data_IF_420743836675
#
_entry.id   IF_420743836675
#
_cell.length_a   1.000
_cell.length_b   1.000
_cell.length_c   1.000
_cell.angle_alpha   90.00
_cell.angle_beta   90.00
_cell.angle_gamma   90.00
#
_symmetry.space_group_name_H-M   'P 1'
#
loop_
_entity.id
_entity.type
_entity.pdbx_description
1 polymer ?
#
# COMPACT_ATOMS: atom_id res chain seq x y z
N UNK A 1 -14.42 15.48 6.06
CA UNK A 1 -15.39 14.74 6.96
C UNK A 1 -14.88 13.74 8.21
N UNK A 2 -13.75 12.87 8.08
CA UNK A 2 -12.47 12.13 8.95
C UNK A 2 -11.76 13.20 9.18
N UNK A 3 -10.95 13.94 10.43
CA UNK A 3 -10.17 14.38 10.86
C UNK A 3 -9.04 13.65 10.42
N UNK A 4 -8.47 14.53 8.76
CA UNK A 4 -7.27 14.15 8.85
C UNK A 4 -6.30 15.05 9.51
N UNK A 5 -5.74 14.82 10.79
CA UNK A 5 -4.73 15.25 11.48
C UNK A 5 -3.32 14.48 11.35
N UNK A 6 -2.00 15.43 11.29
CA UNK A 6 -1.15 15.42 11.27
C UNK A 6 -1.35 15.25 13.22
N UNK A 7 -1.51 14.81 13.56
CA UNK A 7 -2.17 14.57 15.12
C UNK A 7 -3.35 14.74 15.58
N UNK A 8 -4.51 13.94 15.62
CA UNK A 8 -5.38 14.54 16.96
C UNK A 8 -6.98 13.86 16.51
N UNK A 9 -7.24 12.64 15.95
CA UNK A 9 -8.68 11.85 15.68
C UNK A 9 -8.76 10.56 15.02
N UNK A 10 -7.88 10.29 13.73
CA UNK A 10 -7.36 9.52 12.79
C UNK A 10 -6.27 9.55 12.60
N UNK A 11 -5.24 9.13 13.07
CA UNK A 11 -3.81 8.90 12.27
C UNK A 11 -3.96 8.25 11.26
N UNK A 12 -4.05 9.19 9.78
CA UNK A 12 -3.69 8.68 8.59
C UNK A 12 -2.19 9.25 8.31
N UNK A 13 -0.94 8.56 7.96
CA UNK A 13 0.45 8.45 7.88
C UNK A 13 1.19 8.81 6.42
N UNK A 14 1.86 9.67 6.44
CA UNK A 14 2.05 9.79 5.58
C UNK A 14 4.17 10.08 6.30
N UNK A 15 5.13 9.28 6.03
CA UNK A 15 6.25 8.52 6.80
C UNK A 15 7.70 9.21 5.71
N UNK A 16 8.44 9.69 6.30
CA UNK A 16 10.40 9.93 5.83
C UNK A 16 10.80 8.70 6.01
N UNK A 17 10.09 7.47 5.85
CA UNK A 17 10.68 5.88 6.47
C UNK A 17 11.64 5.65 5.58
N UNK A 18 12.29 5.11 5.86
CA UNK A 18 13.17 4.80 4.78
C UNK A 18 13.32 3.19 5.23
N UNK A 19 13.02 2.43 6.18
CA UNK A 19 13.07 0.76 6.42
C UNK A 19 11.74 0.38 7.38
N UNK A 20 11.05 -1.20 7.11
CA UNK A 20 10.16 -1.44 7.70
C UNK A 20 10.44 -1.39 9.32
N UNK A 21 11.58 -1.13 9.76
CA UNK A 21 11.64 -1.62 11.64
C UNK A 21 10.96 -0.29 12.07
N UNK A 22 11.52 1.14 11.61
CA UNK A 22 11.33 2.44 11.68
C UNK A 22 9.44 2.28 11.70
N UNK A 23 9.11 1.69 10.53
CA UNK A 23 7.90 1.81 10.45
C UNK A 23 7.27 0.82 11.94
N UNK A 24 7.45 -0.38 12.17
CA UNK A 24 7.10 -0.97 13.26
C UNK A 24 7.80 0.19 14.84
N UNK A 25 9.00 0.45 14.67
CA UNK A 25 9.15 1.03 16.21
C UNK A 25 8.25 2.31 16.23
N UNK A 26 7.70 3.02 15.04
CA UNK A 26 6.42 4.22 15.34
C UNK A 26 5.48 3.33 15.76
N UNK A 27 4.49 2.64 15.29
CA UNK A 27 3.55 1.84 15.61
C UNK A 27 3.26 1.55 16.87
N UNK A 28 4.31 0.61 17.23
CA UNK A 28 4.39 0.29 18.71
C UNK A 28 4.61 1.58 19.58
N UNK A 29 5.39 2.60 19.19
CA UNK A 29 5.26 3.66 20.21
C UNK A 29 3.77 4.25 20.37
N UNK A 30 3.02 4.38 19.35
CA UNK A 30 1.53 4.80 19.18
C UNK A 30 0.24 3.54 20.13
N UNK A 31 1.12 2.39 20.20
CA UNK A 31 0.20 1.23 21.45
C UNK A 31 0.79 2.07 22.54
N UNK A 32 1.56 2.47 23.14
CA UNK A 32 2.20 3.06 23.73
C UNK A 32 1.86 3.97 24.13
N UNK A 33 1.53 4.92 23.42
CA UNK A 33 1.07 6.07 23.71
C UNK A 33 -0.75 6.10 24.18
N UNK A 34 -1.48 4.40 23.93
CA UNK A 34 -2.90 4.14 24.37
C UNK A 34 -3.84 4.49 23.09
N UNK A 35 -3.35 4.59 21.70
CA UNK A 35 -3.83 4.44 20.90
C UNK A 35 -4.39 2.67 19.99
N UNK A 36 -4.97 2.50 20.05
CA UNK A 36 -5.49 0.83 19.24
C UNK A 36 -4.86 0.61 18.56
N UNK A 37 -4.39 -0.62 18.29
CA UNK A 37 -4.54 -0.84 16.67
C UNK A 37 -5.29 -0.92 16.14
N UNK A 38 -6.95 -1.48 16.13
CA UNK A 38 -8.30 -0.92 15.11
C UNK A 38 -8.52 0.15 15.11
N UNK A 39 -7.87 1.47 15.51
CA UNK A 39 -7.65 2.89 15.46
C UNK A 39 -6.80 3.58 14.78
N UNK A 40 -5.91 2.64 13.72
CA UNK A 40 -4.80 2.94 12.98
C UNK A 40 -5.04 2.62 11.86
N UNK A 41 -5.18 3.20 10.41
CA UNK A 41 -5.02 2.72 9.08
C UNK A 41 -3.39 3.23 8.35
N UNK A 42 -2.87 2.10 8.04
CA UNK A 42 -1.37 2.08 7.21
C UNK A 42 -2.00 2.38 5.50
N UNK A 43 -1.56 3.82 5.23
CA UNK A 43 -2.22 4.36 3.78
C UNK A 43 -0.47 4.38 3.51
N UNK A 44 -0.82 4.23 2.07
CA UNK A 44 0.77 4.20 1.43
C UNK A 44 0.98 4.53 -0.62
N UNK A 45 1.50 4.88 -0.86
CA UNK A 45 1.63 5.45 -2.41
C UNK A 45 2.67 4.97 -2.95
N UNK A 46 2.97 3.62 -4.37
CA UNK A 46 4.11 3.44 -4.85
C UNK A 46 4.62 2.67 -3.90
N UNK A 47 5.92 2.81 -3.35
CA UNK A 47 7.11 2.17 -2.45
C UNK A 47 6.27 2.35 -0.84
N UNK A 48 5.95 3.49 -0.78
CA UNK A 48 5.06 3.88 0.39
C UNK A 48 3.70 2.37 0.65
N UNK A 49 3.54 2.17 -0.79
CA UNK A 49 2.54 0.93 -0.76
C UNK A 49 3.10 -0.89 0.15
N UNK A 50 4.67 -0.17 -0.63
CA UNK A 50 4.91 -1.46 -0.55
C UNK A 50 5.51 -1.42 1.19
N UNK A 51 5.70 -0.48 1.73
CA UNK A 51 6.27 -0.09 3.38
C UNK A 51 5.24 -0.47 4.39
N UNK A 52 3.79 0.02 3.84
CA UNK A 52 2.54 -0.34 4.76
C UNK A 52 1.64 -1.79 4.73
N UNK A 53 2.45 -2.13 3.38
CA UNK A 53 2.00 -4.11 2.95
C UNK A 53 2.70 -5.02 4.06
N UNK A 54 4.57 -4.47 4.33
CA UNK A 54 6.09 -4.73 4.88
C UNK A 54 5.51 -4.61 6.32
N UNK A 55 5.01 -3.49 6.68
CA UNK A 55 4.51 -3.53 7.84
C UNK A 55 3.66 -4.35 8.85
N UNK A 56 2.44 -4.36 8.27
CA UNK A 56 1.34 -5.10 8.45
C UNK A 56 1.74 -6.87 8.51
N UNK A 57 2.41 -7.19 7.51
CA UNK A 57 3.19 -8.54 7.64
C UNK A 57 4.13 -8.60 8.98
N UNK A 58 5.17 -7.87 8.92
CA UNK A 58 5.83 -7.81 10.40
C UNK A 58 4.89 -8.14 11.58
N UNK A 59 4.31 -6.93 11.57
CA UNK A 59 3.27 -6.82 13.04
C UNK A 59 2.73 -8.11 13.13
N UNK A 60 1.71 -8.65 12.20
CA UNK A 60 1.75 -9.95 12.53
C UNK A 60 2.63 -11.10 12.75
N UNK A 61 3.31 -11.44 11.82
CA UNK A 61 4.64 -12.17 12.37
C UNK A 61 5.31 -12.36 13.77
N UNK A 62 5.02 -10.94 14.16
CA UNK A 62 5.90 -10.22 15.73
C UNK A 62 3.83 -10.56 16.90
N UNK A 63 3.23 -11.03 16.36
CA UNK A 63 2.45 -11.28 17.28
C UNK A 63 1.53 -9.74 17.88
N UNK A 64 1.84 -8.67 16.83
CA UNK A 64 1.16 -7.55 17.19
C UNK A 64 0.09 -7.23 16.65
N UNK A 65 -0.82 -6.40 17.60
CA UNK A 65 -1.82 -5.57 16.83
C UNK A 65 -2.12 -5.27 15.43
N UNK A 66 -2.92 -5.84 14.53
CA UNK A 66 -2.95 -5.15 13.05
C UNK A 66 -3.89 -3.74 13.40
N UNK A 67 -3.41 -3.28 12.51
CA UNK A 67 -3.82 -2.13 12.19
C UNK A 67 -5.47 -1.97 12.12
N UNK A 68 -6.75 -1.51 11.47
CA UNK A 68 -7.79 -1.46 11.30
C UNK A 68 -7.92 -2.40 9.60
N UNK A 69 -6.75 -1.53 8.58
CA UNK A 69 -7.11 -2.01 7.62
C UNK A 69 -5.57 -1.31 7.14
N UNK A 70 -5.51 -1.18 5.77
CA UNK A 70 -4.59 -0.71 4.61
C UNK A 70 -5.10 -0.42 3.72
N UNK A 71 -4.69 1.02 3.35
CA UNK A 71 -5.23 1.08 2.13
C UNK A 71 -3.40 1.33 1.26
N UNK A 72 -3.60 1.24 -0.01
CA UNK A 72 -2.58 0.90 -0.86
C UNK A 72 -2.51 2.16 -2.19
N UNK A 73 -2.24 3.15 -2.61
CA UNK A 73 -2.25 3.31 -4.12
C UNK A 73 -1.06 2.70 -4.74
N UNK A 74 -1.61 2.67 -6.17
CA UNK A 74 -0.04 2.46 -7.25
C UNK A 74 1.16 1.55 -6.41
N UNK A 75 0.54 0.22 -5.73
CA UNK A 75 1.73 -0.42 -4.82
C UNK A 75 2.49 -0.60 -6.05
N UNK A 76 3.94 -0.33 -5.25
CA UNK A 76 5.03 -1.49 -5.97
C UNK A 76 5.58 -2.81 -4.95
N UNK A 77 4.43 -3.56 -5.30
CA UNK A 77 4.86 -4.72 -4.28
C UNK A 77 6.02 -5.95 -4.99
N UNK A 78 6.18 -6.23 -6.51
CA UNK A 78 7.23 -6.64 -6.34
C UNK A 78 8.51 -6.05 -7.70
N UNK A 79 9.67 -6.03 -6.71
CA UNK A 79 10.73 -5.74 -6.49
C UNK A 79 11.70 -6.18 -8.01
N UNK A 80 11.56 -7.86 -8.43
CA UNK A 80 11.68 -8.42 -9.09
C UNK A 80 10.95 -7.62 -10.55
N UNK A 81 10.07 -7.62 -10.83
CA UNK A 81 10.04 -6.57 -11.69
C UNK A 81 9.06 -7.53 -12.62
N UNK A 82 8.48 -8.74 -11.91
CA UNK A 82 7.87 -9.16 -13.12
C UNK A 82 7.10 -9.52 -13.46
N UNK A 83 6.09 -8.66 -13.42
CA UNK A 83 4.73 -8.48 -14.07
C UNK A 83 4.76 -7.42 -15.38
N UNK A 84 4.30 -8.61 -15.90
CA UNK A 84 3.95 -7.98 -17.49
C UNK A 84 3.88 -6.96 -17.96
N UNK A 85 2.89 -6.08 -17.06
CA UNK A 85 2.58 -4.48 -17.00
C UNK A 85 3.73 -3.99 -17.21
N UNK A 86 4.90 -4.29 -16.70
CA UNK A 86 6.53 -3.40 -16.90
C UNK A 86 6.42 -3.14 -18.22
N UNK A 87 6.81 -4.08 -19.30
CA UNK A 87 6.79 -4.36 -20.56
C UNK A 87 5.17 -3.52 -21.17
N UNK A 88 4.25 -4.11 -20.84
CA UNK A 88 2.70 -3.79 -21.98
C UNK A 88 2.20 -2.13 -21.53
N UNK A 89 2.91 -1.69 -20.22
CA UNK A 89 1.99 -0.39 -20.46
C UNK A 89 3.28 0.89 -19.85
N UNK A 90 4.35 0.45 -20.60
CA UNK A 90 5.43 1.47 -20.51
C UNK A 90 5.49 2.29 -21.69
N UNK A 91 4.56 2.48 -22.55
CA UNK A 91 4.43 3.42 -23.66
C UNK A 91 3.45 4.23 -23.14
N UNK A 92 2.34 3.98 -22.18
CA UNK A 92 1.67 4.56 -21.11
C UNK A 92 1.32 5.04 -20.08
N UNK A 93 2.45 4.78 -19.55
CA UNK A 93 2.97 5.51 -17.90
C UNK A 93 4.25 6.56 -18.41
N UNK A 94 3.76 7.77 -18.11
CA UNK A 94 4.85 8.45 -18.17
C UNK A 94 5.80 9.13 -17.02
N UNK A 95 5.33 8.34 -16.10
CA UNK A 95 5.69 8.78 -14.69
C UNK A 95 6.73 7.80 -14.05
N UNK A 96 6.49 6.71 -14.47
CA UNK A 96 7.43 5.41 -13.93
C UNK A 96 7.48 4.13 -15.56
N UNK A 97 8.90 3.59 -15.25
CA UNK A 97 9.22 2.46 -16.21
C UNK A 97 10.18 1.10 -15.38
N UNK A 98 10.04 0.52 -16.18
CA UNK A 98 11.28 -0.93 -15.32
C UNK A 98 12.58 -0.59 -15.35
N UNK A 99 12.80 0.07 -16.26
CA UNK A 99 14.27 0.90 -16.38
C UNK A 99 14.64 2.00 -15.11
N UNK A 100 13.84 2.29 -14.71
CA UNK A 100 14.08 3.67 -13.75
C UNK A 100 13.64 3.02 -12.06
N UNK A 101 13.21 1.95 -12.37
CA UNK A 101 12.54 1.24 -11.04
C UNK A 101 14.07 0.15 -10.72
N UNK A 102 14.55 -0.31 -11.78
CA UNK A 102 15.27 -1.80 -11.56
C UNK A 102 16.39 -1.01 -10.90
N UNK A 103 17.22 0.46 -10.53
CA UNK A 103 18.45 0.54 -9.87
C UNK A 103 17.60 0.76 -8.63
N UNK A 104 16.19 1.28 -8.55
CA UNK A 104 15.99 1.47 -6.96
C UNK A 104 15.40 0.35 -6.45
N UNK A 105 15.18 -1.00 -6.94
CA UNK A 105 15.08 -2.38 -6.62
C UNK A 105 16.34 -2.88 -6.05
N UNK A 106 17.13 -2.81 -6.43
CA UNK A 106 18.55 -3.09 -5.91
C UNK A 106 19.11 -2.76 -4.91
N UNK A 107 19.27 -0.89 -4.65
CA UNK A 107 18.99 -0.85 -3.73
C UNK A 107 17.92 -0.83 -2.48
N UNK A 108 17.24 -1.57 -2.69
CA UNK A 108 16.17 -1.63 -1.71
C UNK A 108 16.71 -3.24 -1.20
N UNK A 109 16.18 -3.61 -2.04
CA UNK A 109 16.89 -5.52 -1.75
C UNK A 109 17.84 -5.44 -1.21
N UNK A 110 19.20 -4.46 -1.16
CA UNK A 110 20.32 -4.27 -0.67
C UNK A 110 20.75 -6.00 -1.01
N UNK A 111 21.36 -6.96 0.63
CA UNK A 111 21.93 -8.27 0.56
C UNK A 111 20.14 -9.02 0.87
N UNK A 112 19.27 -8.79 1.28
CA UNK A 112 18.66 -9.45 1.06
C UNK A 112 17.67 -10.01 0.17
N UNK A 113 18.11 -9.28 -1.11
CA UNK A 113 17.53 -9.57 -2.89
C UNK A 113 16.02 -9.33 -2.91
N UNK A 114 15.60 -9.08 -4.09
CA UNK A 114 14.60 -8.68 -4.86
C UNK A 114 13.31 -9.51 -4.77
N UNK A 115 13.44 -10.85 -4.08
CA UNK A 115 12.47 -11.85 -3.92
C UNK A 115 12.04 -12.02 -2.71
N UNK A 116 12.82 -11.53 -1.55
CA UNK A 116 12.91 -11.26 0.02
C UNK A 116 11.23 -10.85 0.35
N UNK A 117 10.45 -11.77 1.17
CA UNK A 117 9.11 -11.35 1.19
C UNK A 117 8.59 -10.16 1.88
N UNK A 118 9.66 -9.48 2.66
CA UNK A 118 9.60 -8.42 2.83
C UNK A 118 9.84 -6.98 2.41
N UNK A 119 10.87 -7.53 0.88
CA UNK A 119 11.37 -6.40 0.08
C UNK A 119 10.02 -6.34 -1.08
N UNK A 120 9.53 -7.43 -0.99
CA UNK A 120 8.52 -7.94 -2.16
C UNK A 120 7.37 -8.53 -1.30
N UNK A 121 6.43 -7.88 -1.03
CA UNK A 121 5.06 -8.13 -0.20
C UNK A 121 4.27 -9.03 -1.04
N UNK A 122 4.68 -9.14 -2.39
CA UNK A 122 3.58 -9.64 -3.36
C UNK A 122 3.78 -11.21 -2.78
N UNK A 123 5.29 -11.47 -2.43
CA UNK A 123 5.83 -12.96 -2.21
C UNK A 123 5.52 -13.28 -0.60
N UNK A 124 5.08 -12.71 -0.12
CA UNK A 124 4.68 -12.56 1.82
C UNK A 124 3.55 -13.36 2.04
N UNK A 125 3.44 -14.39 3.06
CA UNK A 125 2.05 -14.87 3.45
C UNK A 125 1.54 -14.16 3.17
N UNK A 126 -0.35 -13.73 3.13
CA UNK A 126 -0.94 -12.66 3.46
C UNK A 126 -2.13 -12.81 4.68
N UNK A 127 -1.96 -13.86 5.08
CA UNK A 127 -2.80 -14.73 6.07
C UNK A 127 -3.26 -13.60 7.11
N UNK A 128 -4.14 -13.19 7.67
CA UNK A 128 -4.45 -12.61 8.95
C UNK A 128 -4.36 -11.06 8.72
N UNK A 129 -3.41 -10.46 7.60
CA UNK A 129 -3.69 -9.32 7.27
C UNK A 129 -5.00 -8.40 7.63
N UNK A 130 -4.67 -7.21 7.69
CA UNK A 130 -6.03 -6.17 7.86
C UNK A 130 -7.34 -6.24 6.74
N UNK A 131 -8.30 -5.75 6.32
CA UNK A 131 -8.69 -5.49 5.16
C UNK A 131 -7.97 -4.50 4.39
N UNK A 132 -7.76 -4.74 2.93
CA UNK A 132 -7.03 -3.72 2.18
C UNK A 132 -8.02 -3.23 1.08
N UNK A 133 -7.51 -1.89 0.72
CA UNK A 133 -8.01 -1.38 -0.46
C UNK A 133 -6.87 -1.29 -1.29
N UNK A 134 -6.98 -1.73 -2.72
CA UNK A 134 -5.85 -0.95 -3.25
C UNK A 134 -6.73 -0.08 -4.81
N UNK A 135 -5.45 0.72 -5.23
CA UNK A 135 -6.29 1.48 -6.36
C UNK A 135 -5.02 1.47 -7.35
N UNK A 136 -5.57 1.15 -8.50
CA UNK A 136 -4.53 1.58 -9.25
C UNK A 136 -4.81 1.80 -10.76
N UNK A 137 -4.03 2.96 -11.11
CA UNK A 137 -4.35 3.01 -13.14
C UNK A 137 -4.18 1.83 -13.76
N UNK A 138 -5.02 1.91 -14.96
CA UNK A 138 -4.80 0.70 -15.88
C UNK A 138 -3.97 1.64 -16.99
N UNK A 139 -2.97 2.90 -17.23
CA UNK A 139 -2.21 2.62 -17.78
C UNK A 139 -1.19 3.37 -16.99
N UNK A 140 -0.66 2.59 -16.09
CA UNK A 140 0.66 2.05 -15.40
C UNK A 140 1.55 0.97 -15.09
N UNK A 141 2.77 0.66 -15.48
CA UNK A 141 3.69 0.04 -15.10
C UNK A 141 3.22 -1.06 -14.21
N UNK A 142 2.82 -0.48 -12.68
CA UNK A 142 2.60 -1.55 -11.82
C UNK A 142 1.05 -1.77 -11.25
N UNK A 143 0.45 -1.89 -12.84
CA UNK A 143 -0.34 -3.03 -12.74
C UNK A 143 -0.74 -4.18 -12.26
N UNK A 144 0.05 -4.97 -12.64
CA UNK A 144 0.24 -6.26 -12.12
C UNK A 144 0.41 -6.59 -10.42
N UNK A 145 1.48 -5.40 -10.07
CA UNK A 145 1.57 -6.07 -8.93
C UNK A 145 0.12 -5.57 -8.26
N UNK A 146 -0.35 -4.65 -8.51
CA UNK A 146 -1.98 -4.04 -7.99
C UNK A 146 -2.71 -5.34 -7.80
N UNK A 147 -3.01 -6.16 -9.24
CA UNK A 147 -3.87 -6.91 -9.06
C UNK A 147 -3.54 -8.26 -8.84
N UNK A 148 -1.95 -8.38 -8.61
CA UNK A 148 -1.39 -9.67 -7.95
C UNK A 148 -1.53 -9.40 -6.62
N UNK A 149 -1.22 -8.51 -6.05
CA UNK A 149 -1.47 -8.57 -5.00
C UNK A 149 -3.45 -8.48 -4.38
N UNK A 150 -3.93 -8.36 -5.13
CA UNK A 150 -5.64 -8.29 -4.67
C UNK A 150 -5.45 -9.61 -4.70
N UNK A 151 -5.66 -10.81 -6.07
CA UNK A 151 -5.58 -12.02 -6.10
C UNK A 151 -5.11 -12.89 -4.89
N UNK A 152 -3.69 -12.52 -4.84
CA UNK A 152 -3.05 -13.28 -3.63
C UNK A 152 -3.96 -13.16 -2.00
N UNK A 153 -4.38 -11.44 -1.67
CA UNK A 153 -4.84 -11.43 -0.47
C UNK A 153 -5.85 -12.33 -0.56
N UNK A 154 -6.94 -11.99 -1.65
CA UNK A 154 -8.28 -12.83 -1.97
C UNK A 154 -8.29 -14.30 -1.44
N UNK A 155 -7.46 -14.79 -1.97
CA UNK A 155 -6.65 -16.29 -1.84
C UNK A 155 -6.33 -16.83 -0.68
N UNK A 156 -5.73 -15.41 0.13
CA UNK A 156 -4.94 -15.45 1.35
C UNK A 156 -6.53 -15.46 2.70
N UNK A 157 -7.65 -15.30 2.14
CA UNK A 157 -8.63 -14.95 3.07
C UNK A 157 -8.90 -13.41 3.56
N UNK A 158 -7.96 -12.29 3.19
CA UNK A 158 -8.02 -11.21 3.35
C UNK A 158 -9.16 -10.58 2.77
N UNK A 159 -10.11 -9.78 3.55
CA UNK A 159 -10.70 -8.81 2.81
C UNK A 159 -10.37 -7.82 2.03
N UNK A 160 -10.46 -8.26 0.86
CA UNK A 160 -10.00 -7.42 0.12
C UNK A 160 -10.67 -5.97 -1.42
N UNK A 161 -10.73 -4.96 -1.36
CA UNK A 161 -10.95 -4.52 -2.24
C UNK A 161 -10.11 -3.76 -3.52
N UNK A 162 -10.32 -4.17 -5.24
CA UNK A 162 -9.49 -3.67 -5.99
C UNK A 162 -10.54 -2.88 -6.72
N UNK A 163 -9.45 -1.71 -7.03
CA UNK A 163 -10.12 -0.56 -7.75
C UNK A 163 -9.19 0.02 -8.82
N UNK A 164 -9.29 -0.89 -10.27
CA UNK A 164 -8.64 0.01 -11.75
C UNK A 164 -9.24 1.19 -12.40
N UNK A 165 -8.46 2.07 -12.23
CA UNK A 165 -9.19 3.03 -12.45
C UNK A 165 -8.77 3.79 -14.42
N UNK A 166 -9.50 3.33 -15.27
CA UNK A 166 -9.40 3.21 -16.53
C UNK A 166 -8.81 4.71 -16.92
N UNK A 167 -7.55 4.27 -17.55
CA UNK A 167 -7.03 5.53 -18.18
C UNK A 167 -5.67 6.14 -17.36
N UNK A 168 -6.19 6.00 -16.41
CA UNK A 168 -5.17 6.67 -15.28
C UNK A 168 -3.93 6.11 -15.50
N UNK A 169 -2.84 7.21 -14.59
CA UNK A 169 -1.38 6.66 -14.76
C UNK A 169 -0.91 6.47 -13.18
N UNK A 170 -0.05 6.62 -12.90
CA UNK A 170 0.93 6.43 -11.46
C UNK A 170 0.68 7.58 -10.60
N UNK A 171 0.06 7.03 -9.71
CA UNK A 171 -0.67 7.51 -7.95
C UNK A 171 -1.77 8.55 -8.64
N UNK A 172 -2.77 8.84 -9.40
CA UNK A 172 -3.93 9.39 -9.95
C UNK A 172 -4.28 10.24 -9.34
N UNK A 173 -4.30 9.57 -8.02
CA UNK A 173 -4.90 10.29 -6.64
C UNK A 173 -4.39 11.72 -6.44
N UNK A 174 -2.90 11.97 -6.90
CA UNK A 174 -2.47 13.24 -7.03
C UNK A 174 -3.37 14.45 -7.42
N UNK A 175 -3.95 14.00 -8.51
CA UNK A 175 -4.80 14.95 -8.98
C UNK A 175 -5.75 15.28 -8.88
N UNK A 176 -6.03 15.25 -7.06
CA UNK A 176 -7.32 15.98 -6.65
C UNK A 176 -7.87 17.00 -6.61
N UNK A 177 -9.03 17.22 -7.06
CA UNK A 177 -9.65 18.91 -7.15
C UNK A 177 -9.42 19.06 -8.62
N UNK A 178 -8.85 18.92 -9.32
CA UNK A 178 -8.88 18.55 -11.11
C UNK A 178 -8.81 17.54 -11.78
N UNK A 179 -9.36 16.33 -11.53
CA UNK A 179 -9.25 15.21 -11.72
C UNK A 179 -10.70 14.16 -11.51
N UNK A 180 -11.80 14.66 -11.74
CA UNK A 180 -13.53 14.11 -11.47
C UNK A 180 -13.18 12.15 -10.46
N UNK A 181 -12.32 11.79 -11.56
CA UNK A 181 -11.93 10.33 -11.11
C UNK A 181 -10.82 9.98 -9.96
N UNK A 182 -9.67 11.38 -9.38
CA UNK A 182 -9.14 11.09 -8.40
C UNK A 182 -9.72 11.27 -7.25
N UNK A 183 -11.18 12.86 -7.29
CA UNK A 183 -11.68 12.70 -6.61
C UNK A 183 -12.72 11.58 -5.88
N UNK A 184 -13.53 11.07 -7.09
CA UNK A 184 -14.22 10.05 -6.98
C UNK A 184 -13.52 8.86 -5.97
N UNK A 185 -11.93 8.30 -6.36
CA UNK A 185 -11.29 7.60 -5.43
C UNK A 185 -10.78 7.99 -4.25
N UNK A 186 -10.42 8.91 -4.26
CA UNK A 186 -10.37 8.94 -2.51
C UNK A 186 -11.41 9.50 -1.94
N UNK A 187 -12.83 9.47 -2.38
CA UNK A 187 -14.12 9.16 -1.86
C UNK A 187 -14.89 7.91 -1.38
N UNK A 188 -14.03 7.59 -2.68
CA UNK A 188 -14.22 5.45 -1.95
C UNK A 188 -12.76 5.04 -0.73
N UNK A 189 -12.02 6.12 -0.70
CA UNK A 189 -10.82 5.68 0.55
C UNK A 189 -11.42 6.00 1.62
N UNK A 190 -12.23 7.29 1.86
CA UNK A 190 -12.89 7.95 2.81
C UNK A 190 -14.33 7.11 3.19
N UNK A 191 -15.05 6.25 2.51
CA UNK A 191 -15.93 5.16 3.03
C UNK A 191 -14.97 4.06 4.00
N UNK A 192 -13.80 3.64 2.83
CA UNK A 192 -13.25 2.74 3.38
C UNK A 192 -12.71 2.34 4.84
N UNK A 193 -12.29 3.74 5.24
CA UNK A 193 -11.63 4.24 6.21
C UNK A 193 -12.77 4.06 7.37
N UNK A 194 -14.08 4.71 7.15
CA UNK A 194 -14.99 4.82 8.31
C UNK A 194 -15.60 3.14 8.45
N UNK A 195 -15.52 2.56 7.76
CA UNK A 195 -15.82 0.72 7.79
C UNK A 195 -14.97 0.19 8.36
N UNK A 196 -13.69 0.33 8.24
CA UNK A 196 -12.65 -0.40 9.00
C UNK A 196 -12.40 0.65 10.13
N UNK A 197 -12.43 1.48 10.85
CA UNK A 197 -12.24 2.36 12.34
C UNK A 197 -13.41 1.68 12.98
N UNK A 198 -14.80 1.59 12.66
CA UNK A 198 -16.38 1.21 13.39
C UNK A 198 -16.33 0.17 13.36
N UNK A 199 -15.29 -1.05 13.20
CA UNK A 199 -14.75 -2.34 13.81
C UNK A 199 -13.71 -2.14 15.06
N UNK A 200 -13.14 -1.12 14.92
CA UNK A 200 -12.19 -1.52 15.83
C UNK A 200 -11.92 -1.13 17.30
#
# INVERSE_FOLDING_TARGET
GIPVSLVSGVSTFSLPISSVEDAVALYVARLGSGVRGGQVVGVGESAGGWLALALAVLLRDRGLPQPAGTVVFSPWTDLTLSGASHHERAALDPVLSAAALAPRAAQYAGAAGVGEPLVSPLFADLRGLPPLLVQVGSAEVLLDDATGLAARAAAAGVPVTLEVEAGATHVFQLHHGTDPAADAALQRVGTFLRRVLERG
#
